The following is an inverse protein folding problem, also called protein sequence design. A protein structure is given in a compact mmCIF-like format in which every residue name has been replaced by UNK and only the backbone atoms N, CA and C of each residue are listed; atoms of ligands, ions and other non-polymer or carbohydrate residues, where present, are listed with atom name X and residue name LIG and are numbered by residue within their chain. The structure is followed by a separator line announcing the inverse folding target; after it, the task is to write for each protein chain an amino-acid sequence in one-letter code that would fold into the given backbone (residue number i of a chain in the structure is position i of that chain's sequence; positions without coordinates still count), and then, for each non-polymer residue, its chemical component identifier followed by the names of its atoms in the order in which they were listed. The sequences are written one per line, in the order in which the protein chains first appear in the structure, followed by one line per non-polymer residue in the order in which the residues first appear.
data_IF_947719763672
#
_entry.id   IF_947719763672
#
_cell.length_a   1.000
_cell.length_b   1.000
_cell.length_c   1.000
_cell.angle_alpha   90.00
_cell.angle_beta   90.00
_cell.angle_gamma   90.00
#
_symmetry.space_group_name_H-M   'P 1'
#
loop_
_entity.id
_entity.type
_entity.pdbx_description
1 polymer ?
#
# COMPACT_ATOMS: atom_id res chain seq x y z
N UNK A 1 18.12 31.30 22.84
CA UNK A 1 15.82 31.41 23.40
C UNK A 1 15.75 30.34 22.45
N UNK A 2 15.20 29.27 22.99
CA UNK A 2 14.44 28.00 22.95
C UNK A 2 12.72 27.90 22.60
N UNK A 3 12.18 27.60 22.38
CA UNK A 3 10.86 27.20 22.20
C UNK A 3 10.54 26.19 22.27
N UNK A 4 9.50 25.71 22.65
CA UNK A 4 8.96 24.94 23.77
C UNK A 4 7.09 24.49 23.16
N UNK A 5 7.22 23.18 22.47
CA UNK A 5 5.81 22.58 22.23
C UNK A 5 5.36 21.31 22.81
N UNK A 6 4.13 21.91 22.88
CA UNK A 6 3.74 20.04 23.47
C UNK A 6 2.55 19.28 22.77
N UNK A 7 2.71 17.99 22.55
CA UNK A 7 1.98 17.26 21.41
C UNK A 7 2.16 16.06 22.05
N UNK A 8 1.11 15.49 21.58
CA UNK A 8 0.88 13.70 21.91
C UNK A 8 1.69 13.05 20.99
N UNK A 9 1.83 13.16 19.70
CA UNK A 9 2.66 12.88 18.56
C UNK A 9 3.28 13.55 17.31
N UNK A 10 4.19 13.65 17.47
CA UNK A 10 5.15 14.09 16.40
C UNK A 10 5.85 13.24 15.45
N UNK A 11 5.05 13.42 14.61
CA UNK A 11 5.49 12.84 12.82
C UNK A 11 6.73 13.08 12.04
N UNK A 12 7.82 12.87 11.94
CA UNK A 12 8.74 13.67 11.52
C UNK A 12 9.25 13.18 9.95
N UNK A 13 8.41 14.04 8.87
CA UNK A 13 8.65 13.60 7.33
C UNK A 13 7.19 13.58 7.05
N UNK A 14 6.47 14.44 5.91
CA UNK A 14 5.23 14.51 5.42
C UNK A 14 5.80 13.90 4.24
N UNK A 15 5.78 12.52 3.26
CA UNK A 15 6.11 11.98 2.48
C UNK A 15 4.69 10.89 2.51
N UNK A 16 4.25 10.05 1.79
CA UNK A 16 3.79 9.16 1.58
C UNK A 16 2.98 8.41 3.42
N UNK A 17 4.18 7.71 3.80
CA UNK A 17 4.60 7.10 4.90
C UNK A 17 3.48 8.15 6.55
N UNK A 18 4.23 9.18 6.17
CA UNK A 18 3.93 10.56 6.97
C UNK A 18 2.57 11.10 7.40
N UNK A 19 2.57 11.00 5.99
CA UNK A 19 0.93 11.71 5.98
C UNK A 19 -0.15 10.38 6.12
N UNK A 20 0.13 9.14 5.61
CA UNK A 20 -0.43 8.21 6.32
C UNK A 20 -0.74 8.05 7.48
N UNK A 21 0.41 8.36 8.28
CA UNK A 21 -0.20 8.08 9.88
C UNK A 21 -0.45 9.34 10.39
N UNK A 22 -0.11 10.53 10.02
CA UNK A 22 -0.72 11.46 10.64
C UNK A 22 -2.30 11.83 10.06
N UNK A 23 -2.63 11.26 8.78
CA UNK A 23 -4.21 10.96 8.40
C UNK A 23 -5.12 9.98 9.40
N UNK A 24 -4.14 8.97 10.04
CA UNK A 24 -4.98 7.87 10.90
C UNK A 24 -4.49 8.39 12.71
N UNK A 25 -4.07 8.77 12.60
CA UNK A 25 -3.68 9.80 14.21
C UNK A 25 -4.32 11.01 14.67
N UNK A 26 -4.09 11.85 13.40
CA UNK A 26 -5.25 13.13 13.80
C UNK A 26 -6.08 13.56 14.29
N UNK A 27 -7.05 12.33 13.54
CA UNK A 27 -8.64 12.30 14.84
C UNK A 27 -8.35 11.67 16.28
N UNK A 28 -7.45 11.17 16.64
CA UNK A 28 -7.00 10.58 17.92
C UNK A 28 -6.85 11.81 18.94
N UNK A 29 -5.81 12.14 18.20
CA UNK A 29 -4.67 12.77 19.45
C UNK A 29 -4.03 13.76 18.71
N UNK A 30 -3.66 14.94 19.64
CA UNK A 30 -3.08 15.94 19.07
C UNK A 30 -1.21 15.59 18.23
N UNK A 31 -1.48 15.67 16.84
CA UNK A 31 -0.52 15.01 16.30
C UNK A 31 0.45 16.54 15.56
N UNK A 32 1.48 16.36 15.40
CA UNK A 32 2.43 17.72 14.84
C UNK A 32 2.78 16.93 13.82
N UNK A 33 2.80 17.17 12.74
CA UNK A 33 3.49 16.66 11.32
C UNK A 33 4.76 17.94 11.23
N UNK A 34 6.17 17.60 11.16
CA UNK A 34 7.46 18.19 11.23
C UNK A 34 7.91 18.22 9.20
N UNK A 35 8.20 18.53 7.99
CA UNK A 35 8.62 18.40 7.14
C UNK A 35 9.70 19.48 7.32
N UNK A 36 11.14 18.98 6.19
CA UNK A 36 12.18 20.12 5.63
C UNK A 36 11.40 20.57 4.56
N UNK A 37 10.64 20.06 3.93
CA UNK A 37 9.84 20.55 2.63
C UNK A 37 8.33 20.83 2.62
N UNK A 38 8.10 21.02 1.50
CA UNK A 38 6.20 21.35 1.49
C UNK A 38 6.08 19.69 1.17
N UNK A 39 4.37 19.36 1.64
CA UNK A 39 4.45 18.12 1.82
C UNK A 39 4.50 17.15 0.29
N UNK A 40 3.80 17.68 -0.46
CA UNK A 40 3.71 17.56 -1.68
C UNK A 40 5.02 17.34 -2.74
N UNK A 41 5.86 17.98 -2.24
CA UNK A 41 7.31 17.67 -2.88
C UNK A 41 8.17 17.01 -2.57
N UNK A 42 7.67 15.77 -1.46
CA UNK A 42 8.77 14.88 -1.04
C UNK A 42 8.63 13.77 -1.66
N UNK A 43 9.50 12.84 -1.82
CA UNK A 43 10.47 11.86 -2.66
C UNK A 43 8.90 11.03 -3.09
N UNK A 44 7.99 11.13 -2.46
CA UNK A 44 7.01 10.14 -2.69
C UNK A 44 6.32 10.49 -3.94
N UNK A 45 6.44 11.61 -4.61
CA UNK A 45 5.56 12.11 -5.81
C UNK A 45 6.66 11.70 -7.30
N UNK A 46 7.88 11.03 -6.95
CA UNK A 46 8.83 10.66 -7.99
C UNK A 46 8.31 8.90 -8.50
N UNK A 47 7.46 8.42 -7.46
CA UNK A 47 6.76 7.15 -7.74
C UNK A 47 6.04 7.04 -8.98
N UNK A 48 7.22 6.18 -9.85
CA UNK A 48 6.58 6.01 -11.34
C UNK A 48 5.42 4.57 -11.34
N UNK A 49 6.12 3.60 -10.89
CA UNK A 49 5.67 2.36 -11.24
C UNK A 49 4.15 1.57 -10.95
N UNK A 50 3.74 1.80 -9.71
CA UNK A 50 2.73 1.96 -8.74
C UNK A 50 2.80 1.25 -7.70
N UNK A 51 2.04 0.48 -7.19
CA UNK A 51 1.29 0.06 -6.13
C UNK A 51 1.12 -1.59 -5.96
N UNK A 52 2.26 -2.55 -5.25
CA UNK A 52 2.12 -3.98 -5.65
C UNK A 52 0.91 -4.60 -4.33
N UNK A 53 -0.13 -4.87 -4.96
CA UNK A 53 -1.15 -5.93 -4.05
C UNK A 53 -1.74 -7.16 -4.12
N UNK A 54 -2.12 -7.88 -3.96
CA UNK A 54 -2.86 -9.21 -4.50
C UNK A 54 -3.92 -9.06 -4.67
N UNK A 55 -4.73 -8.28 -5.95
CA UNK A 55 -5.79 -7.48 -5.81
C UNK A 55 -6.54 -9.22 -6.54
N UNK A 56 -6.60 -9.84 -7.61
CA UNK A 56 -6.85 -10.40 -8.36
C UNK A 56 -7.58 -10.32 -9.31
N UNK A 57 -7.39 -8.86 -9.38
CA UNK A 57 -8.24 -7.94 -10.72
C UNK A 57 -8.38 -8.48 -12.36
N UNK A 58 -7.06 -9.44 -12.37
CA UNK A 58 -6.92 -8.76 -14.14
C UNK A 58 -6.94 -10.69 -13.84
N UNK A 59 -5.92 -10.97 -13.17
CA UNK A 59 -5.20 -12.78 -13.49
C UNK A 59 -5.33 -12.88 -11.45
N UNK A 60 -6.03 -14.39 -11.35
CA UNK A 60 -5.71 -15.01 -9.87
C UNK A 60 -4.64 -15.07 -9.62
N UNK A 61 -4.44 -14.34 -8.32
CA UNK A 61 -3.51 -13.69 -7.22
C UNK A 61 -3.75 -13.77 -5.91
N UNK A 62 -2.86 -14.40 -4.98
CA UNK A 62 -2.68 -14.29 -3.48
C UNK A 62 -1.77 -13.97 -2.65
N UNK A 63 -1.73 -13.39 -1.33
CA UNK A 63 -1.07 -13.05 -0.98
C UNK A 63 -0.17 -13.74 -0.46
N UNK A 64 -0.53 -14.98 0.00
CA UNK A 64 0.81 -15.88 -0.09
C UNK A 64 1.89 -16.37 -1.09
N UNK A 65 1.41 -15.83 -2.52
CA UNK A 65 2.22 -15.58 -3.52
C UNK A 65 3.42 -14.27 -3.20
N UNK A 66 2.90 -13.38 -2.78
CA UNK A 66 3.11 -12.22 -2.89
C UNK A 66 4.23 -12.37 -2.05
N UNK A 67 3.53 -13.00 -0.89
CA UNK A 67 4.80 -12.85 0.46
C UNK A 67 6.08 -13.60 0.20
N UNK A 68 5.70 -15.08 -0.54
CA UNK A 68 7.05 -15.99 -1.03
C UNK A 68 8.00 -15.05 -2.11
N UNK A 69 7.08 -14.26 -2.89
CA UNK A 69 8.08 -13.55 -3.94
C UNK A 69 8.62 -12.50 -3.00
N UNK A 70 8.23 -11.84 -2.32
CA UNK A 70 9.21 -10.67 -1.34
C UNK A 70 10.25 -11.37 -0.71
N UNK A 71 10.03 -12.53 0.36
CA UNK A 71 11.26 -13.16 0.79
C UNK A 71 12.24 -13.67 -0.13
N UNK A 72 11.70 -14.27 -1.20
CA UNK A 72 13.20 -14.57 -2.24
C UNK A 72 13.43 -13.27 -2.79
N UNK A 73 12.64 -12.27 -3.43
CA UNK A 73 13.41 -11.28 -3.75
C UNK A 73 14.39 -10.58 -2.75
N UNK A 74 14.05 -10.63 -1.33
CA UNK A 74 14.60 -10.09 -0.37
C UNK A 74 15.81 -11.23 -0.29
N UNK A 75 16.26 -11.80 -0.84
CA UNK A 75 17.43 -13.03 -1.18
C UNK A 75 16.89 -13.89 1.31
N UNK A 76 16.24 -13.37 0.96
CA UNK A 76 15.79 -14.10 2.39
C UNK A 76 16.55 -13.64 3.83
N UNK A 77 16.42 -12.58 3.66
CA UNK A 77 17.08 -11.57 4.89
C UNK A 77 16.22 -10.66 5.21
N UNK A 78 15.14 -10.61 4.47
CA UNK A 78 13.77 -10.48 5.04
C UNK A 78 13.18 -11.11 6.40
N UNK A 79 12.57 -10.15 7.37
CA UNK A 79 11.63 -10.60 8.12
C UNK A 79 10.75 -10.95 7.86
N UNK A 80 9.89 -12.37 7.86
CA UNK A 80 8.94 -13.34 7.14
C UNK A 80 7.93 -12.64 8.09
N UNK A 81 7.85 -12.52 9.24
CA UNK A 81 6.50 -11.80 10.21
C UNK A 81 5.55 -10.68 9.59
N UNK A 82 6.98 -9.71 9.48
CA UNK A 82 6.67 -8.40 8.47
C UNK A 82 6.44 -8.21 7.17
N UNK A 83 6.70 -9.13 6.58
CA UNK A 83 6.91 -9.46 4.86
C UNK A 83 5.16 -10.00 5.06
N UNK A 84 4.63 -10.98 5.40
CA UNK A 84 3.78 -11.77 5.49
C UNK A 84 2.45 -10.20 6.17
N UNK A 85 2.25 -9.52 6.88
CA UNK A 85 1.98 -8.39 7.76
C UNK A 85 1.51 -7.48 6.46
N UNK A 86 2.93 -7.34 6.07
CA UNK A 86 2.58 -6.37 4.94
C UNK A 86 1.30 -6.87 3.18
N UNK A 87 2.29 -7.80 2.69
CA UNK A 87 1.56 -8.53 2.06
C UNK A 87 -0.03 -8.90 1.87
N UNK A 88 -0.91 -8.96 3.74
CA UNK A 88 -2.28 -9.41 3.87
C UNK A 88 -2.72 -7.97 3.74
N UNK A 89 -1.74 -6.91 4.42
CA UNK A 89 -2.71 -5.74 4.56
C UNK A 89 -2.52 -4.92 3.45
N UNK A 90 -2.13 -5.12 2.30
CA UNK A 90 -1.18 -4.49 1.56
C UNK A 90 -3.02 -4.24 0.35
N UNK A 91 -3.48 -5.36 0.63
CA UNK A 91 -4.90 -5.27 -0.13
C UNK A 91 -6.11 -4.14 0.08
N UNK A 92 -6.34 -4.47 2.03
CA UNK A 92 -7.32 -2.95 2.76
C UNK A 92 -5.83 -1.78 2.00
N UNK A 93 -4.97 -1.56 2.17
CA UNK A 93 -4.10 -0.58 1.88
C UNK A 93 -4.81 0.38 0.86
N UNK A 94 -4.70 -0.75 -0.52
CA UNK A 94 -4.86 -0.15 -1.23
C UNK A 94 -6.53 -0.10 -1.84
N UNK A 95 -7.52 -0.64 -0.92
CA UNK A 95 -8.65 -0.51 -1.40
C UNK A 95 -9.11 1.31 -0.79
N UNK A 96 -8.60 1.03 0.45
CA UNK A 96 -8.68 2.13 1.13
C UNK A 96 -8.07 3.43 0.74
N UNK A 97 -6.94 3.54 -0.07
CA UNK A 97 -6.26 5.05 -0.92
C UNK A 97 -7.38 5.13 -1.94
N UNK A 98 -8.03 4.03 -2.63
CA UNK A 98 -9.23 4.40 -3.73
C UNK A 98 -10.21 5.13 -3.37
N UNK A 99 -10.97 4.67 -1.99
CA UNK A 99 -11.67 5.51 -1.18
C UNK A 99 -11.58 6.30 -0.76
N UNK A 100 -10.43 7.25 -0.83
CA UNK A 100 -10.02 8.19 -0.22
C UNK A 100 -9.87 9.30 -1.55
N UNK A 101 -10.08 8.41 -2.79
CA UNK A 101 -10.04 9.32 -4.15
C UNK A 101 -8.81 9.63 -5.17
N UNK A 102 -8.29 8.15 -4.38
CA UNK A 102 -6.90 7.86 -5.33
C UNK A 102 -7.23 7.54 -6.74
N UNK A 103 -7.01 8.36 -8.03
CA UNK A 103 -7.22 7.80 -9.16
C UNK A 103 -5.86 6.94 -9.91
N UNK A 104 -6.26 4.87 -9.32
CA UNK A 104 -6.55 4.50 -9.93
C UNK A 104 -6.47 4.24 -12.24
N UNK A 105 -5.98 3.86 -12.49
CA UNK A 105 -6.44 3.31 -14.11
C UNK A 105 -7.25 1.85 -13.88
N UNK A 106 -8.16 1.97 -14.70
CA UNK A 106 -9.69 1.06 -14.79
C UNK A 106 -9.33 0.09 -15.61
N UNK A 107 -9.96 -1.20 -15.32
CA UNK A 107 -9.84 -2.66 -16.18
C UNK A 107 -11.02 -2.35 -17.38
N UNK A 108 -10.50 -3.08 -18.79
CA UNK A 108 -12.05 -3.19 -19.34
C UNK A 108 -13.07 -3.17 -18.87
N UNK A 109 -13.06 -4.23 -17.72
CA UNK A 109 -14.72 -5.07 -17.66
C UNK A 109 -14.99 -3.57 -16.59
N UNK A 110 -14.34 -2.82 -16.35
CA UNK A 110 -15.07 -1.51 -15.26
C UNK A 110 -15.48 -0.32 -16.07
N UNK A 111 -14.62 -0.12 -17.22
CA UNK A 111 -15.18 0.69 -18.18
C UNK A 111 -16.33 0.91 -18.68
N UNK A 112 -17.08 -0.54 -19.07
CA UNK A 112 -18.62 -0.88 -19.63
C UNK A 112 -19.78 -0.24 -18.36
N UNK A 113 -19.49 -0.49 -17.24
CA UNK A 113 -20.13 -0.21 -16.32
C UNK A 113 -20.35 1.30 -15.77
N UNK A 114 -21.19 2.15 -15.83
CA UNK A 114 -21.40 3.32 -15.34
C UNK A 114 -22.21 3.01 -14.27
N UNK A 115 -21.64 3.44 -12.75
CA UNK A 115 -21.87 3.10 -11.38
C UNK A 115 -21.92 1.90 -11.11
N UNK A 116 -21.30 1.77 -10.27
CA UNK A 116 -21.92 1.19 -8.79
C UNK A 116 -22.28 -0.33 -8.24
N UNK A 117 -21.47 -0.95 -8.91
CA UNK A 117 -21.61 -2.78 -8.03
C UNK A 117 -20.30 -2.59 -7.17
N UNK A 118 -20.63 -3.28 -5.87
CA UNK A 118 -19.87 -2.80 -4.98
C UNK A 118 -18.95 -3.35 -4.33
N UNK A 119 -18.66 -4.74 -4.53
CA UNK A 119 -17.60 -6.11 -4.41
C UNK A 119 -16.41 -5.77 -4.61
N UNK A 120 -16.04 -5.47 -5.77
CA UNK A 120 -13.65 -5.60 -5.90
C UNK A 120 -14.24 -4.49 -6.81
N UNK A 121 -13.68 -3.01 -6.00
CA UNK A 121 -13.05 -2.15 -7.16
C UNK A 121 -12.24 -1.99 -8.25
N UNK A 122 -12.47 -1.60 -9.26
CA UNK A 122 -11.67 -1.09 -10.65
C UNK A 122 -10.82 -1.01 -10.89
N UNK A 123 -10.32 -1.18 -9.49
CA UNK A 123 -8.74 -0.91 -9.65
C UNK A 123 -7.90 -1.47 -10.13
N UNK A 124 -7.24 -1.24 -11.47
CA UNK A 124 -5.86 -1.16 -11.57
C UNK A 124 -4.50 -1.14 -11.04
N UNK A 125 -4.23 -1.57 -9.30
CA UNK A 125 -3.32 -1.86 -9.40
C UNK A 125 -2.04 -2.96 -9.79
N UNK A 126 -1.71 -2.25 -11.44
CA UNK A 126 -1.13 -3.42 -11.89
C UNK A 126 0.62 -3.03 -11.53
N UNK A 127 0.72 -3.42 -10.51
CA UNK A 127 2.63 -4.12 -10.74
C UNK A 127 2.62 -5.19 -10.39
N UNK A 128 3.29 -5.89 -11.76
CA UNK A 128 3.42 -7.59 -11.25
C UNK A 128 4.35 -7.59 -10.37
N UNK A 129 3.91 -8.00 -9.25
CA UNK A 129 5.50 -9.21 -8.64
C UNK A 129 6.29 -9.59 -9.27
N UNK A 130 7.13 -8.93 -9.54
CA UNK A 130 7.96 -9.88 -10.90
C UNK A 130 8.40 -11.62 -10.92
N UNK A 131 7.70 -12.01 -11.82
CA UNK A 131 8.42 -13.80 -11.49
C UNK A 131 7.32 -14.73 -10.94
N UNK A 132 6.20 -15.22 -11.84
CA UNK A 132 5.38 -16.30 -10.98
C UNK A 132 6.76 -17.24 -10.41
N UNK A 133 7.33 -17.77 -9.11
CA UNK A 133 7.28 -18.77 -8.52
C UNK A 133 5.89 -19.44 -8.72
N UNK A 134 5.49 -20.83 -9.13
CA UNK A 134 4.82 -21.39 -8.79
C UNK A 134 5.02 -21.69 -7.27
N UNK A 135 4.10 -21.95 -6.26
CA UNK A 135 4.13 -22.41 -5.06
C UNK A 135 4.82 -24.06 -4.82
N UNK A 136 5.99 -24.31 -4.64
CA UNK A 136 5.63 -25.76 -3.97
C UNK A 136 4.57 -26.12 -3.83
N UNK A 137 4.03 -26.83 -4.41
CA UNK A 137 3.26 -27.77 -4.37
C UNK A 137 2.79 -28.43 -2.79
N UNK A 138 2.30 -27.92 -1.92
CA UNK A 138 1.78 -28.17 -0.35
C UNK A 138 1.96 -29.90 -0.41
N UNK A 139 2.81 -30.70 0.39
CA UNK A 139 3.09 -31.99 -0.12
C UNK A 139 1.24 -32.50 -0.15
N UNK A 140 1.19 -32.91 -1.32
CA UNK A 140 -0.27 -34.11 -0.41
C UNK A 140 0.05 -35.30 0.50
N UNK A 141 -0.65 -34.92 1.54
CA UNK A 141 -1.27 -35.83 2.50
C UNK A 141 -2.35 -37.09 1.68
#
# INVERSE_FOLDING_TARGET
MIHQHRYDVVIVGAGGAGMRAAVEAGPRVRTAVLTKLYPTRSHTGAAQGGMCAALANVEDDNWEWHTFDTVKGGDYLADQDAVEIMCKEAIDAVLDLEKMGMPFNRTPRAASTSAASADIPATTARLRCAGRATPPTAPAT
#
